data_IF_603759786754
#
_entry.id   IF_603759786754
#
_cell.length_a   1.000
_cell.length_b   1.000
_cell.length_c   1.000
_cell.angle_alpha   90.00
_cell.angle_beta   90.00
_cell.angle_gamma   90.00
#
_symmetry.space_group_name_H-M   'P 1'
#
loop_
_entity.id
_entity.type
_entity.pdbx_description
1 polymer ?
#
# COMPACT_ATOMS: atom_id res chain seq x y z
N UNK A 1 42.72 -18.17 0.58
CA UNK A 1 42.56 -17.13 0.79
C UNK A 1 40.74 -16.45 1.20
N UNK A 2 40.70 -16.46 2.51
CA UNK A 2 39.38 -15.82 3.12
C UNK A 2 39.66 -14.17 3.01
N UNK A 3 39.24 -13.97 1.80
CA UNK A 3 39.08 -12.39 1.56
C UNK A 3 37.48 -12.05 2.14
N UNK A 4 37.65 -11.59 3.76
CA UNK A 4 36.94 -11.03 4.19
C UNK A 4 35.86 -9.71 3.31
N UNK A 5 34.51 -9.37 3.78
CA UNK A 5 34.19 -8.59 2.53
C UNK A 5 34.51 -7.28 3.56
N UNK A 6 34.17 -6.06 2.93
CA UNK A 6 34.48 -4.94 3.24
C UNK A 6 33.58 -4.60 4.67
N UNK A 7 34.00 -4.04 5.36
CA UNK A 7 33.21 -3.19 6.74
C UNK A 7 32.03 -2.66 5.95
N UNK A 8 32.26 -1.48 5.22
CA UNK A 8 30.62 -0.90 4.55
C UNK A 8 30.03 -1.68 3.94
N UNK A 9 30.32 -3.03 3.50
CA UNK A 9 29.06 -3.98 2.67
C UNK A 9 28.75 -4.64 3.64
N UNK A 10 29.05 -5.00 4.69
CA UNK A 10 29.04 -6.11 5.94
C UNK A 10 27.30 -4.85 6.29
N UNK A 11 27.97 -3.83 6.42
CA UNK A 11 26.88 -2.82 7.24
C UNK A 11 25.70 -2.53 6.48
N UNK A 12 26.05 -2.36 5.25
CA UNK A 12 25.03 -2.21 4.36
C UNK A 12 23.75 -3.97 4.46
N UNK A 13 24.53 -4.89 4.41
CA UNK A 13 23.72 -6.36 4.42
C UNK A 13 22.80 -6.03 5.30
N UNK A 14 23.79 -5.87 6.58
CA UNK A 14 23.23 -5.78 8.24
C UNK A 14 21.68 -4.68 8.18
N UNK A 15 21.84 -3.81 7.30
CA UNK A 15 20.33 -2.45 7.55
C UNK A 15 19.77 -3.02 6.32
N UNK A 16 20.14 -3.91 5.20
CA UNK A 16 18.87 -4.43 4.31
C UNK A 16 18.00 -5.99 5.22
N UNK A 17 18.88 -6.62 5.89
CA UNK A 17 18.39 -7.32 6.78
C UNK A 17 17.65 -6.91 7.91
N UNK A 18 17.53 -5.82 8.42
CA UNK A 18 17.12 -5.52 9.50
C UNK A 18 15.72 -5.12 8.94
N UNK A 19 15.82 -3.93 7.78
CA UNK A 19 14.75 -3.11 7.34
C UNK A 19 13.73 -4.49 6.67
N UNK A 20 14.35 -5.68 5.85
CA UNK A 20 13.21 -6.82 5.82
C UNK A 20 12.59 -7.13 6.70
N UNK A 21 13.07 -7.45 7.92
CA UNK A 21 12.54 -8.04 8.93
C UNK A 21 11.33 -7.73 9.57
N UNK A 22 11.45 -5.37 9.61
CA UNK A 22 10.35 -5.31 9.95
C UNK A 22 9.48 -4.83 8.93
N UNK A 23 9.59 -5.04 7.30
CA UNK A 23 8.90 -4.33 6.54
C UNK A 23 7.52 -5.10 6.33
N UNK A 24 7.17 -5.84 6.98
CA UNK A 24 5.78 -6.98 7.34
C UNK A 24 5.05 -6.04 8.04
N UNK A 25 5.59 -5.68 9.57
CA UNK A 25 4.77 -4.89 10.29
C UNK A 25 4.56 -2.94 9.58
N UNK A 26 5.95 -3.12 9.24
CA UNK A 26 5.57 -1.76 8.71
C UNK A 26 4.27 -1.32 7.32
N UNK A 27 4.77 -2.18 6.41
CA UNK A 27 3.51 -2.56 5.34
C UNK A 27 2.03 -2.24 6.14
N UNK A 28 2.07 -3.27 7.21
CA UNK A 28 0.55 -3.24 7.75
C UNK A 28 0.09 -2.00 8.47
N UNK A 29 1.42 -1.92 8.80
CA UNK A 29 0.78 0.32 9.21
C UNK A 29 0.39 1.11 8.51
N UNK A 30 1.55 0.69 7.29
CA UNK A 30 1.23 1.67 6.35
C UNK A 30 0.03 1.34 5.41
N UNK A 31 -0.75 0.21 5.35
CA UNK A 31 -1.97 -0.43 4.80
C UNK A 31 -3.28 0.04 5.97
N UNK A 32 -2.93 -0.06 7.20
CA UNK A 32 -4.11 0.54 7.74
C UNK A 32 -4.38 1.89 7.86
N UNK A 33 -2.95 2.69 8.18
CA UNK A 33 -3.34 3.82 7.73
C UNK A 33 -3.98 4.62 6.29
N UNK A 34 -3.85 3.78 5.37
CA UNK A 34 -4.10 3.88 4.24
C UNK A 34 -5.87 3.89 4.26
N UNK A 35 -6.13 2.55 4.73
CA UNK A 35 -7.41 2.24 4.66
C UNK A 35 -8.40 3.32 5.67
N UNK A 36 -7.71 3.80 6.53
CA UNK A 36 -8.19 5.28 7.19
C UNK A 36 -8.44 6.58 6.92
N UNK A 37 -7.49 6.58 5.60
CA UNK A 37 -7.42 7.93 5.02
C UNK A 37 -8.60 7.95 3.65
N UNK A 38 -8.37 6.30 3.04
CA UNK A 38 -9.84 6.07 2.27
C UNK A 38 -11.10 5.68 2.95
N UNK A 39 -11.24 5.15 4.19
CA UNK A 39 -12.88 5.03 4.75
C UNK A 39 -12.76 3.06 5.34
N UNK A 40 -13.07 3.24 6.25
CA UNK A 40 -13.24 1.98 6.90
C UNK A 40 -14.02 1.17 5.72
N UNK A 41 -15.41 1.65 5.10
CA UNK A 41 -16.45 0.72 3.79
C UNK A 41 -15.43 0.04 3.06
N UNK A 42 -14.61 0.35 2.92
CA UNK A 42 -13.86 -0.18 0.96
C UNK A 42 -13.11 -1.22 1.85
N UNK A 43 -12.83 -1.50 2.88
CA UNK A 43 -11.83 -2.17 3.51
C UNK A 43 -12.79 -3.25 4.67
N UNK A 44 -11.64 -4.69 4.85
CA UNK A 44 -12.17 -5.43 6.02
C UNK A 44 -13.59 -6.01 5.91
N UNK A 45 -14.55 -5.61 7.10
CA UNK A 45 -16.33 -6.17 7.44
C UNK A 45 -16.64 -4.35 6.75
N UNK A 46 -15.83 -3.77 7.18
CA UNK A 46 -16.68 -1.79 6.52
C UNK A 46 -16.38 -1.20 7.70
N UNK A 47 -16.31 -1.24 8.67
CA UNK A 47 -16.51 -0.59 9.86
C UNK A 47 -15.59 -0.10 10.52
N UNK A 48 -15.63 1.25 10.97
CA UNK A 48 -14.77 1.79 12.36
C UNK A 48 -13.88 1.10 12.92
N UNK A 49 -14.97 0.22 13.79
CA UNK A 49 -14.40 -0.68 14.99
C UNK A 49 -13.42 -1.60 14.27
N UNK A 50 -13.72 -2.48 13.14
CA UNK A 50 -13.14 -3.39 12.78
C UNK A 50 -11.65 -2.98 11.85
N UNK A 51 -11.48 -1.72 11.27
CA UNK A 51 -10.00 -0.68 11.10
C UNK A 51 -9.83 -1.00 12.58
N UNK A 52 -10.05 -0.35 13.19
CA UNK A 52 -9.33 -0.09 15.01
C UNK A 52 -8.83 -1.34 15.59
N UNK A 53 -9.69 -2.82 15.43
CA UNK A 53 -8.80 -3.71 16.22
C UNK A 53 -8.30 -4.63 15.12
N UNK A 54 -7.70 -4.05 13.79
CA UNK A 54 -7.20 -5.11 12.66
C UNK A 54 -5.69 -4.88 13.08
N UNK A 55 -5.79 -6.54 12.80
CA UNK A 55 -3.91 -7.31 13.69
C UNK A 55 -3.58 -7.06 12.66
N UNK A 56 -3.64 -7.55 11.39
CA UNK A 56 -3.16 -8.10 10.00
C UNK A 56 -3.73 -6.92 9.04
N UNK A 57 -2.96 -7.37 7.85
CA UNK A 57 -3.30 -6.87 6.53
C UNK A 57 -4.36 -7.71 5.51
N UNK A 58 -4.83 -9.29 6.76
CA UNK A 58 -5.68 -9.54 6.15
C UNK A 58 -6.93 -9.45 6.37
N UNK A 59 -7.06 -8.70 7.65
CA UNK A 59 -8.27 -8.18 8.34
C UNK A 59 -9.13 -6.74 7.87
N UNK A 60 -7.85 -6.19 6.98
CA UNK A 60 -8.26 -5.08 6.21
C UNK A 60 -8.17 -5.48 4.38
N UNK A 61 -8.19 -6.41 4.31
CA UNK A 61 -8.79 -6.94 2.59
C UNK A 61 -9.90 -5.70 1.83
N UNK A 62 -9.50 -5.50 0.59
CA UNK A 62 -10.16 -4.36 0.01
C UNK A 62 -11.65 -4.94 -0.26
N UNK A 63 -12.51 -4.70 -0.46
CA UNK A 63 -13.66 -4.97 -0.83
C UNK A 63 -13.62 -4.78 -2.52
N UNK A 64 -12.59 -5.28 -3.39
CA UNK A 64 -12.57 -4.95 -5.04
C UNK A 64 -13.75 -4.63 -5.40
N UNK A 65 -14.65 -5.69 -5.42
CA UNK A 65 -16.05 -5.50 -6.19
C UNK A 65 -16.61 -4.40 -6.00
N UNK A 66 -17.09 -3.99 -4.19
CA UNK A 66 -17.65 -2.73 -4.25
C UNK A 66 -16.89 -1.46 -5.11
N UNK A 67 -15.28 -1.36 -4.63
CA UNK A 67 -14.33 -0.58 -4.74
C UNK A 67 -14.78 -0.15 -6.65
N UNK A 68 -14.96 -1.51 -7.24
CA UNK A 68 -14.69 -1.23 -9.12
C UNK A 68 -16.19 -0.58 -9.57
N UNK A 69 -17.14 -0.71 -8.49
CA UNK A 69 -18.29 -0.30 -8.74
C UNK A 69 -18.64 1.30 -8.28
N UNK A 70 -17.95 1.80 -7.60
CA UNK A 70 -17.78 2.87 -7.39
C UNK A 70 -17.02 3.85 -7.47
N UNK A 71 -15.93 2.94 -8.79
CA UNK A 71 -14.95 4.49 -8.51
C UNK A 71 -15.41 5.47 -9.59
N UNK A 72 -16.49 5.46 -10.23
CA UNK A 72 -16.85 6.40 -11.17
C UNK A 72 -17.39 7.47 -10.61
N UNK A 73 -18.53 7.20 -9.14
CA UNK A 73 -18.92 8.57 -8.09
C UNK A 73 -17.76 8.97 -7.10
N UNK A 74 -16.52 8.24 -7.00
CA UNK A 74 -15.50 8.71 -6.26
C UNK A 74 -14.95 10.18 -6.95
N UNK A 75 -14.18 11.20 -6.44
CA UNK A 75 -13.19 12.04 -6.92
C UNK A 75 -11.61 11.45 -7.20
N UNK A 76 -10.70 12.38 -8.63
CA UNK A 76 -10.16 11.95 -9.24
C UNK A 76 -9.04 11.34 -8.41
N UNK A 77 -8.48 12.25 -6.91
CA UNK A 77 -7.46 11.77 -6.19
C UNK A 77 -7.85 10.65 -5.34
N UNK A 78 -9.01 10.43 -4.79
CA UNK A 78 -9.80 8.85 -3.90
C UNK A 78 -9.69 7.78 -5.02
N UNK A 79 -10.26 8.03 -5.95
CA UNK A 79 -9.72 6.97 -7.04
C UNK A 79 -8.15 6.41 -7.52
N UNK A 80 -7.83 7.51 -7.72
CA UNK A 80 -6.36 6.70 -7.87
C UNK A 80 -5.65 6.35 -6.60
N UNK A 81 -5.93 7.10 -5.46
CA UNK A 81 -5.51 6.40 -4.14
C UNK A 81 -6.26 5.03 -4.22
N UNK A 82 -7.36 4.98 -4.11
CA UNK A 82 -7.90 3.44 -3.48
C UNK A 82 -7.44 2.69 -4.82
N UNK A 83 -7.36 2.88 -6.27
CA UNK A 83 -6.53 1.57 -6.97
C UNK A 83 -5.04 1.39 -6.90
N UNK A 84 -4.36 2.68 -6.67
CA UNK A 84 -3.15 2.07 -6.40
C UNK A 84 -2.88 1.62 -4.48
N UNK A 85 -3.82 1.69 -3.98
CA UNK A 85 -3.79 0.54 -2.64
C UNK A 85 -4.00 -0.78 -3.09
N UNK A 86 -5.25 -1.27 -4.21
CA UNK A 86 -5.55 -2.37 -4.64
C UNK A 86 -4.50 -2.87 -5.27
N UNK A 87 -3.88 -2.15 -5.95
CA UNK A 87 -2.50 -2.62 -6.82
C UNK A 87 -1.62 -3.44 -5.74
N UNK A 88 -1.01 -3.74 -4.50
CA UNK A 88 -0.87 -3.94 -3.18
C UNK A 88 -1.44 -4.97 -2.94
N UNK A 89 -2.79 -5.15 -3.09
CA UNK A 89 -3.34 -6.87 -3.01
C UNK A 89 -3.48 -7.55 -4.23
N UNK A 90 -3.57 -6.88 -5.24
CA UNK A 90 -4.13 -7.47 -6.73
C UNK A 90 -3.34 -6.75 -7.47
N UNK A 91 -2.67 -6.91 -8.09
CA UNK A 91 -1.75 -5.94 -9.26
C UNK A 91 -2.71 -5.79 -10.68
N UNK A 92 -3.46 -7.47 -10.91
CA UNK A 92 -3.61 -7.40 -11.79
C UNK A 92 -5.41 -6.80 -11.41
N UNK A 93 -6.03 -6.37 -10.64
CA UNK A 93 -7.33 -5.83 -10.20
C UNK A 93 -6.98 -3.96 -10.21
N UNK A 94 -6.00 -3.41 -9.46
CA UNK A 94 -5.80 -2.75 -9.25
C UNK A 94 -4.85 -1.97 -10.08
N UNK A 95 -4.29 -2.75 -11.24
CA UNK A 95 -3.80 -2.42 -12.56
C UNK A 95 -4.79 -1.77 -13.36
N UNK A 96 -5.68 -2.68 -13.41
CA UNK A 96 -7.01 -2.01 -14.34
C UNK A 96 -8.08 -1.12 -13.50
N UNK A 97 -7.73 -0.90 -12.69
CA UNK A 97 -8.87 0.32 -11.64
C UNK A 97 -8.21 1.72 -11.97
N UNK A 98 -6.31 1.39 -12.00
CA UNK A 98 -6.12 2.58 -12.18
C UNK A 98 -5.82 3.01 -13.95
N UNK A 99 -5.72 2.41 -14.42
CA UNK A 99 -6.27 2.30 -16.31
C UNK A 99 -7.52 3.15 -16.43
N UNK A 100 -8.45 2.97 -15.65
CA UNK A 100 -9.86 3.30 -15.43
C UNK A 100 -9.66 4.71 -14.92
N UNK A 101 -8.60 4.82 -14.01
CA UNK A 101 -8.34 6.37 -13.58
C UNK A 101 -7.73 7.56 -14.61
N UNK A 102 -7.02 6.81 -15.96
CA UNK A 102 -6.20 7.48 -16.67
C UNK A 102 -4.77 7.43 -15.97
N UNK A 103 -4.29 6.14 -15.00
CA UNK A 103 -3.21 6.36 -14.73
C UNK A 103 -1.84 5.93 -16.16
N UNK A 104 -1.33 6.57 -16.38
CA UNK A 104 -0.07 6.23 -17.17
C UNK A 104 1.02 5.62 -16.49
N UNK A 105 1.04 6.23 -15.48
CA UNK A 105 2.61 5.83 -14.50
C UNK A 105 3.13 6.56 -13.36
N UNK A 106 4.22 6.28 -12.49
CA UNK A 106 4.29 7.23 -11.30
C UNK A 106 4.15 8.66 -10.89
N UNK A 107 4.17 9.38 -12.20
CA UNK A 107 4.03 11.28 -12.52
C UNK A 107 2.58 11.12 -11.63
N UNK A 108 1.95 10.43 -11.87
CA UNK A 108 0.62 10.52 -11.94
C UNK A 108 -0.14 11.08 -10.37
N UNK A 109 0.69 9.87 -9.53
CA UNK A 109 0.57 10.14 -8.25
C UNK A 109 0.94 11.68 -7.67
N UNK A 110 1.57 12.47 -8.36
CA UNK A 110 1.59 13.84 -8.57
C UNK A 110 0.53 14.88 -8.07
N UNK A 111 -0.82 13.89 -8.55
CA UNK A 111 -2.38 14.30 -8.11
C UNK A 111 -2.40 14.40 -6.78
N UNK A 112 -1.91 13.51 -6.05
CA UNK A 112 -2.28 13.26 -4.57
C UNK A 112 -1.55 14.06 -3.71
N UNK A 113 -2.42 14.55 -2.24
CA UNK A 113 -2.11 14.97 -1.63
C UNK A 113 -1.04 14.14 -0.46
N UNK A 114 -0.14 15.03 0.30
CA UNK A 114 1.10 14.47 1.31
C UNK A 114 1.05 13.08 2.25
N UNK A 115 -0.34 13.03 2.63
CA UNK A 115 -0.82 11.84 3.39
C UNK A 115 -0.97 10.75 2.87
N UNK A 116 -1.58 10.90 1.44
CA UNK A 116 -1.56 9.71 0.28
C UNK A 116 -0.39 9.26 0.04
N UNK A 117 0.48 10.18 -0.24
CA UNK A 117 1.46 9.99 -0.95
C UNK A 117 2.97 9.04 -0.21
N UNK A 118 2.81 9.65 1.17
CA UNK A 118 3.29 9.28 2.09
C UNK A 118 2.67 7.51 2.53
N UNK A 119 1.50 7.20 1.94
CA UNK A 119 1.03 5.83 2.30
C UNK A 119 1.64 5.12 1.50
N UNK A 120 1.27 5.57 0.02
CA UNK A 120 1.97 4.74 -1.10
C UNK A 120 3.40 4.74 -1.13
N UNK A 121 4.24 5.27 -0.87
CA UNK A 121 5.28 5.69 -0.34
C UNK A 121 5.63 4.76 0.60
N UNK A 122 5.32 4.51 1.71
CA UNK A 122 5.84 3.63 2.73
C UNK A 122 5.27 1.87 2.39
N UNK A 123 3.83 1.75 1.80
CA UNK A 123 4.07 0.50 1.05
C UNK A 123 4.78 -0.05 0.35
N UNK A 124 5.35 1.12 -0.88
CA UNK A 124 5.97 0.58 -2.14
C UNK A 124 7.43 0.09 -1.24
N UNK A 125 8.04 0.80 0.06
CA UNK A 125 9.18 0.67 0.33
C UNK A 125 9.26 -0.62 1.31
N UNK A 126 8.32 -0.88 2.08
CA UNK A 126 7.85 -2.41 2.55
C UNK A 126 7.11 -3.52 2.39
N UNK A 127 6.60 -3.68 1.06
CA UNK A 127 6.30 -4.36 0.18
C UNK A 127 7.31 -5.91 0.32
N UNK A 128 6.58 -6.69 0.88
CA UNK A 128 7.30 -7.76 1.00
C UNK A 128 6.22 -9.34 0.34
N UNK A 129 5.25 -8.56 -0.39
CA UNK A 129 4.20 -9.56 -0.73
C UNK A 129 2.72 -8.91 0.24
N UNK A 130 1.65 -9.99 -0.58
CA UNK A 130 0.51 -9.66 0.14
C UNK A 130 0.02 -11.05 0.79
#
# INVERSE_FOLDING_TARGET
>A
MNQSLPQDVLDQIAAEERHFAEAPQAFFEAWKRGAEIAGPEWFGDGTPEGLQRATGKWDLRPKVLLLNDALDVLSGGQRMFLSAMVSFYNAREGGAMLKRCGFEGLSDLGGLDLERRKVIADLVLNYSGW
#
